data_IF_043207984842
#
_entry.id   IF_043207984842
#
_cell.length_a   1.000
_cell.length_b   1.000
_cell.length_c   1.000
_cell.angle_alpha   90.00
_cell.angle_beta   90.00
_cell.angle_gamma   90.00
#
_symmetry.space_group_name_H-M   'P 1'
#
loop_
_entity.id
_entity.type
_entity.pdbx_description
1 polymer ?
#
# COMPACT_ATOMS: atom_id res chain seq x y z
N UNK A 1 14.29 39.92 52.53
CA UNK A 1 14.21 38.68 51.24
C UNK A 1 12.78 38.46 50.95
N UNK A 2 12.31 38.71 49.80
CA UNK A 2 11.08 38.34 49.09
C UNK A 2 12.02 36.80 48.23
N UNK A 3 11.23 35.84 49.04
CA UNK A 3 11.37 34.64 47.58
C UNK A 3 10.45 34.46 46.54
N UNK A 4 11.09 34.60 45.40
CA UNK A 4 10.35 34.58 44.37
C UNK A 4 10.01 33.02 44.02
N UNK A 5 8.87 32.39 44.08
CA UNK A 5 9.03 31.24 43.62
C UNK A 5 8.47 30.77 42.22
N UNK A 6 9.32 30.41 41.36
CA UNK A 6 9.54 29.93 40.23
C UNK A 6 8.56 28.82 39.58
N UNK A 7 7.32 28.88 39.79
CA UNK A 7 6.31 28.21 39.66
C UNK A 7 6.58 27.42 37.96
N UNK A 8 7.52 26.54 37.65
CA UNK A 8 7.36 25.42 36.14
C UNK A 8 6.21 24.87 36.23
N UNK A 9 5.88 25.41 35.29
CA UNK A 9 4.94 24.54 34.63
C UNK A 9 5.22 23.80 33.73
N UNK A 10 5.34 22.24 33.73
CA UNK A 10 5.47 21.35 33.04
C UNK A 10 4.69 21.34 32.29
N UNK A 11 4.42 22.16 30.93
CA UNK A 11 3.51 21.64 29.59
C UNK A 11 4.07 20.74 29.39
N UNK A 12 2.97 19.29 29.73
CA UNK A 12 3.10 17.87 28.95
C UNK A 12 2.68 18.15 27.56
N UNK A 13 3.94 18.13 26.87
CA UNK A 13 2.98 17.79 24.98
C UNK A 13 2.81 16.53 24.92
N UNK A 14 1.52 16.27 24.98
CA UNK A 14 1.14 15.22 24.61
C UNK A 14 1.24 15.28 22.89
N UNK A 15 1.84 14.23 22.23
CA UNK A 15 1.96 14.33 20.86
C UNK A 15 0.56 13.87 19.89
N UNK A 16 -0.08 14.79 19.86
CA UNK A 16 -1.57 14.41 19.07
C UNK A 16 -1.30 12.75 18.65
N UNK A 17 -2.30 12.23 18.17
CA UNK A 17 -2.39 10.98 17.66
C UNK A 17 -1.41 10.93 15.85
N UNK A 18 -1.98 12.37 15.56
CA UNK A 18 -1.57 12.64 13.87
C UNK A 18 0.15 12.52 13.77
N UNK A 19 0.46 13.43 14.72
CA UNK A 19 2.32 13.73 15.48
C UNK A 19 2.40 12.18 15.65
N UNK A 20 2.44 11.65 16.37
CA UNK A 20 3.03 10.16 16.67
C UNK A 20 3.01 9.30 15.04
N UNK A 21 1.45 9.31 14.80
CA UNK A 21 1.66 8.43 13.38
C UNK A 21 2.99 8.98 12.56
N UNK A 22 2.71 10.52 12.38
CA UNK A 22 3.48 10.93 11.49
C UNK A 22 5.13 10.79 12.04
N UNK A 23 5.55 10.56 12.96
CA UNK A 23 6.91 10.11 13.54
C UNK A 23 7.09 8.81 13.20
N UNK A 24 6.28 7.84 13.77
CA UNK A 24 6.37 6.27 13.44
C UNK A 24 7.05 6.20 11.56
N UNK A 25 5.63 7.09 10.52
CA UNK A 25 5.64 7.02 9.48
C UNK A 25 7.32 7.15 8.82
N UNK A 26 8.03 8.20 9.48
CA UNK A 26 9.34 8.59 8.93
C UNK A 26 10.02 7.54 9.33
N UNK A 27 10.46 6.78 10.87
CA UNK A 27 10.86 5.58 11.10
C UNK A 27 10.36 4.56 10.15
N UNK A 28 9.62 4.56 9.02
CA UNK A 28 9.23 3.24 8.05
C UNK A 28 8.43 2.54 9.14
N UNK A 29 7.94 2.56 10.51
CA UNK A 29 7.00 1.84 11.25
C UNK A 29 5.41 2.10 10.36
N UNK A 30 5.33 1.11 8.74
CA UNK A 30 4.28 1.41 8.15
C UNK A 30 3.11 0.55 9.35
N UNK A 31 3.58 -0.58 8.86
CA UNK A 31 2.08 -1.85 9.92
C UNK A 31 1.64 -1.00 11.08
N UNK A 32 2.98 -0.55 11.78
CA UNK A 32 1.82 0.47 13.27
C UNK A 32 1.51 1.42 13.10
N UNK A 33 1.67 2.13 12.16
CA UNK A 33 0.90 3.41 11.44
C UNK A 33 -0.56 3.57 10.87
N UNK A 34 -0.36 2.41 10.04
CA UNK A 34 -1.51 1.29 9.71
C UNK A 34 -2.73 0.76 10.80
N UNK A 35 -2.06 0.17 11.56
CA UNK A 35 -3.19 -0.17 12.53
C UNK A 35 -3.51 1.30 13.75
N UNK A 36 -2.51 1.73 14.01
CA UNK A 36 -3.45 2.71 14.63
C UNK A 36 -4.24 3.87 14.06
N UNK A 37 -3.86 4.13 12.37
CA UNK A 37 -5.05 4.72 11.76
C UNK A 37 -6.24 3.63 11.73
N UNK A 38 -6.00 2.57 11.74
CA UNK A 38 -7.32 1.67 11.64
C UNK A 38 -8.11 1.68 12.87
N UNK A 39 -7.73 1.70 13.75
CA UNK A 39 -8.54 1.61 14.83
C UNK A 39 -9.12 3.41 15.60
N UNK A 40 -8.12 3.62 15.31
CA UNK A 40 -8.77 5.61 14.84
C UNK A 40 -9.64 6.31 14.18
N UNK A 41 -9.72 5.50 13.10
CA UNK A 41 -10.21 5.96 12.04
C UNK A 41 -11.73 6.48 12.48
N UNK A 42 -12.65 6.23 12.91
CA UNK A 42 -14.15 6.22 13.03
C UNK A 42 -13.79 7.94 13.49
N UNK A 43 -12.97 8.34 14.29
CA UNK A 43 -12.82 9.91 14.99
C UNK A 43 -12.04 10.53 14.07
N UNK A 44 -11.36 10.37 13.48
CA UNK A 44 -10.59 11.09 12.33
C UNK A 44 -11.21 11.03 10.64
N UNK A 45 -11.98 10.43 10.53
CA UNK A 45 -12.10 10.73 8.89
C UNK A 45 -12.35 11.33 8.45
N UNK A 46 -12.56 13.07 8.91
CA UNK A 46 -12.32 14.22 8.20
C UNK A 46 -11.41 14.91 8.02
N UNK A 47 -10.61 14.12 8.41
CA UNK A 47 -8.91 15.04 8.54
C UNK A 47 -8.28 13.75 7.38
N UNK A 48 -8.30 14.80 6.28
CA UNK A 48 -7.48 14.20 4.97
C UNK A 48 -6.36 13.71 5.54
N UNK A 49 -5.54 14.88 6.11
CA UNK A 49 -4.40 14.55 6.33
C UNK A 49 -4.15 13.01 6.87
N UNK A 50 -4.63 12.66 8.24
CA UNK A 50 -4.57 11.76 8.98
C UNK A 50 -5.19 10.45 8.01
N UNK A 51 -6.10 10.88 7.33
CA UNK A 51 -6.75 9.65 6.38
C UNK A 51 -5.51 9.25 5.29
N UNK A 52 -4.99 9.85 4.89
CA UNK A 52 -3.81 10.30 3.25
C UNK A 52 -2.16 9.19 4.17
N UNK A 53 -1.92 9.76 5.36
CA UNK A 53 -1.22 9.15 5.96
C UNK A 53 -1.38 7.44 6.20
N UNK A 54 -2.52 7.19 6.94
CA UNK A 54 -2.91 6.02 7.23
C UNK A 54 -2.93 5.28 5.78
N UNK A 55 -3.28 5.86 4.98
CA UNK A 55 -4.01 5.14 3.65
C UNK A 55 -2.31 4.82 3.13
N UNK A 56 -1.41 5.52 3.12
CA UNK A 56 0.23 5.36 2.77
C UNK A 56 0.90 4.47 3.50
N UNK A 57 0.45 3.71 4.30
CA UNK A 57 1.57 3.29 5.72
C UNK A 57 0.38 2.50 5.15
N UNK A 58 -0.83 1.84 5.09
CA UNK A 58 -1.32 0.53 4.55
C UNK A 58 -0.79 0.02 3.73
N UNK A 59 -0.52 1.02 2.48
CA UNK A 59 -0.01 0.59 0.83
C UNK A 59 1.18 -0.33 1.33
N UNK A 60 2.25 0.69 2.37
CA UNK A 60 3.97 0.38 2.40
C UNK A 60 4.02 -1.06 2.72
N UNK A 61 3.16 -1.35 3.59
CA UNK A 61 2.38 -2.57 4.73
C UNK A 61 2.03 -4.05 4.22
N UNK A 62 1.19 -3.39 2.90
CA UNK A 62 1.01 -4.44 2.05
C UNK A 62 -1.14 -4.41 2.41
N UNK A 63 -1.32 -4.14 3.32
CA UNK A 63 -2.74 -4.32 3.54
C UNK A 63 -3.66 -3.28 2.34
N UNK A 64 -3.73 -3.61 1.33
CA UNK A 64 -4.06 -3.10 -0.13
C UNK A 64 -6.15 -2.91 0.38
N UNK A 65 -6.71 -4.12 0.98
CA UNK A 65 -8.28 -3.91 1.11
C UNK A 65 -8.27 -2.91 1.79
N UNK A 66 -7.65 -1.94 3.00
CA UNK A 66 -7.60 -1.45 3.71
C UNK A 66 -7.99 0.10 2.98
N UNK A 67 -7.31 0.47 1.88
CA UNK A 67 -7.56 1.82 0.85
C UNK A 67 -8.96 2.00 0.64
N UNK A 68 -9.22 1.27 0.42
CA UNK A 68 -11.23 0.88 -0.12
C UNK A 68 -11.76 2.47 0.76
N UNK A 69 -11.95 2.08 1.72
CA UNK A 69 -12.17 3.35 2.80
C UNK A 69 -11.92 4.67 2.77
N UNK A 70 -10.40 4.85 2.57
CA UNK A 70 -9.47 6.67 2.21
C UNK A 70 -10.21 6.50 0.93
N UNK A 71 -10.18 6.40 -0.09
CA UNK A 71 -10.25 6.17 -1.65
C UNK A 71 -11.57 6.65 -1.40
N UNK A 72 -12.98 6.43 -0.83
CA UNK A 72 -14.28 6.94 -0.79
C UNK A 72 -14.07 8.36 0.14
N UNK A 73 -12.92 8.48 0.54
CA UNK A 73 -13.54 9.95 1.72
C UNK A 73 -12.53 11.16 0.98
N UNK A 74 -11.06 10.80 0.97
CA UNK A 74 -10.32 11.74 -0.23
C UNK A 74 -10.56 12.40 -1.16
N UNK A 75 -11.70 13.41 -0.94
CA UNK A 75 -11.96 14.22 -2.16
C UNK A 75 -12.16 15.49 -1.97
N UNK A 76 -11.83 16.55 -1.05
CA UNK A 76 -11.51 17.83 -0.66
C UNK A 76 -10.50 18.60 -1.07
N UNK A 77 -9.36 18.19 -0.92
CA UNK A 77 -8.12 19.04 -1.37
C UNK A 77 -7.49 18.25 -2.76
N UNK A 78 -6.72 19.39 -3.40
CA UNK A 78 -6.30 18.72 -4.49
C UNK A 78 -5.35 17.28 -4.05
N UNK A 79 -4.85 17.55 -3.25
CA UNK A 79 -3.63 16.43 -2.86
C UNK A 79 -4.93 15.06 -2.34
N UNK A 80 -5.61 15.34 -1.52
CA UNK A 80 -6.51 14.15 -1.36
C UNK A 80 -7.06 13.39 -2.88
N UNK A 81 -7.25 14.40 -3.48
CA UNK A 81 -8.12 13.66 -4.93
C UNK A 81 -6.89 12.82 -5.42
N UNK A 82 -5.51 13.24 -5.56
CA UNK A 82 -4.72 12.75 -6.09
C UNK A 82 -4.59 11.75 -5.63
N UNK A 83 -4.31 11.95 -4.32
CA UNK A 83 -4.06 10.65 -3.24
C UNK A 83 -5.35 9.35 -3.94
N UNK A 84 -6.58 9.51 -3.76
CA UNK A 84 -7.96 8.67 -4.02
C UNK A 84 -7.61 8.29 -5.19
N UNK A 85 -6.98 8.46 -6.13
CA UNK A 85 -6.98 8.33 -8.07
C UNK A 85 -5.53 7.40 -7.82
N UNK A 86 -4.59 7.31 -7.26
CA UNK A 86 -3.69 6.68 -7.18
C UNK A 86 -3.84 5.73 -6.15
N UNK A 87 -4.48 5.22 -5.20
CA UNK A 87 -5.19 4.21 -4.12
C UNK A 87 -5.85 3.75 -4.82
N UNK A 88 -7.08 4.13 -5.75
CA UNK A 88 -7.85 3.60 -6.65
C UNK A 88 -7.12 2.59 -7.30
N UNK A 89 -6.53 3.40 -8.23
CA UNK A 89 -5.45 2.63 -9.33
C UNK A 89 -4.95 0.93 -8.74
N UNK A 90 -4.40 1.19 -7.87
CA UNK A 90 -3.66 0.30 -7.61
C UNK A 90 -4.80 -0.88 -6.47
N UNK A 91 -5.65 -0.71 -5.72
CA UNK A 91 -6.74 -1.52 -5.06
C UNK A 91 -7.53 -2.49 -6.57
N UNK A 92 -7.63 -1.23 -7.83
CA UNK A 92 -8.18 -2.18 -8.56
C UNK A 92 -7.41 -2.93 -9.67
N UNK A 93 -6.46 -2.85 -9.19
CA UNK A 93 -4.83 -3.91 -10.43
C UNK A 93 -5.39 -5.12 -9.38
N UNK A 94 -5.05 -4.68 -8.32
CA UNK A 94 -5.45 -6.15 -7.11
C UNK A 94 -6.19 -7.15 -7.01
N UNK A 95 -7.38 -6.52 -7.37
CA UNK A 95 -8.67 -7.22 -7.64
C UNK A 95 -8.95 -7.75 -9.05
N UNK A 96 -8.62 -7.21 -9.67
CA UNK A 96 -8.27 -7.79 -11.37
C UNK A 96 -7.35 -8.76 -11.28
N UNK A 97 -6.10 -8.71 -11.10
CA UNK A 97 -4.78 -9.73 -10.80
C UNK A 97 -5.47 -10.58 -10.52
N UNK A 98 -5.64 -10.65 -9.12
CA UNK A 98 -6.14 -12.09 -7.82
C UNK A 98 -7.49 -12.60 -9.08
N UNK A 99 -8.29 -12.09 -9.59
CA UNK A 99 -9.31 -12.78 -10.61
C UNK A 99 -8.62 -13.28 -11.73
N UNK A 100 -7.76 -12.77 -12.32
CA UNK A 100 -6.73 -12.88 -13.54
C UNK A 100 -6.50 -14.52 -12.96
N UNK A 101 -5.65 -14.77 -12.12
CA UNK A 101 -4.65 -15.67 -11.28
C UNK A 101 -5.31 -16.58 -10.56
N UNK A 102 -6.91 -16.80 -10.57
CA UNK A 102 -7.64 -17.60 -9.69
C UNK A 102 -8.05 -18.36 -10.50
N UNK A 103 -9.06 -17.56 -11.49
CA UNK A 103 -10.15 -17.60 -12.24
C UNK A 103 -10.15 -17.35 -14.00
N UNK A 104 -8.85 -17.79 -14.01
CA UNK A 104 -8.02 -17.49 -15.11
C UNK A 104 -8.80 -16.46 -16.19
N UNK A 105 -9.41 -14.98 -15.71
CA UNK A 105 -9.72 -13.83 -16.27
C UNK A 105 -9.27 -13.44 -17.31
N UNK A 106 -9.11 -12.80 -18.47
CA UNK A 106 -8.30 -12.47 -19.11
C UNK A 106 -8.50 -10.50 -19.22
N UNK A 107 -7.34 -9.91 -18.65
CA UNK A 107 -6.56 -8.60 -18.61
C UNK A 107 -6.29 -8.17 -19.83
N UNK A 108 -5.88 -8.58 -20.50
CA UNK A 108 -5.18 -8.17 -21.65
C UNK A 108 -5.65 -7.38 -22.23
N UNK A 109 -6.89 -7.05 -22.21
CA UNK A 109 -7.27 -6.15 -23.32
C UNK A 109 -7.80 -4.67 -21.97
N UNK A 110 -7.01 -4.88 -20.82
CA UNK A 110 -7.29 -3.38 -20.23
C UNK A 110 -5.87 -3.12 -19.82
N UNK A 111 -6.53 -1.44 -20.36
CA UNK A 111 -5.10 -0.59 -20.32
C UNK A 111 -5.36 0.35 -19.42
N UNK A 112 -5.03 0.44 -18.15
CA UNK A 112 -5.25 0.54 -16.93
C UNK A 112 -3.98 1.95 -16.59
N UNK A 113 -3.57 2.72 -15.88
CA UNK A 113 -2.87 3.76 -15.64
C UNK A 113 -1.63 2.25 -14.62
N UNK A 114 -0.20 2.51 -15.55
CA UNK A 114 0.58 1.66 -14.64
C UNK A 114 0.95 3.10 -13.28
N UNK A 115 1.35 2.88 -11.97
CA UNK A 115 1.89 3.49 -10.90
C UNK A 115 3.67 2.91 -10.41
N UNK A 116 4.12 3.46 -9.52
CA UNK A 116 5.41 3.07 -9.49
C UNK A 116 5.35 1.92 -8.07
N UNK A 117 4.24 1.75 -7.41
CA UNK A 117 3.49 0.40 -7.00
C UNK A 117 3.86 -0.66 -7.71
N UNK A 118 4.72 -1.44 -6.82
CA UNK A 118 5.44 -2.71 -6.91
C UNK A 118 4.33 -3.95 -8.11
N UNK A 119 3.12 -4.03 -7.38
CA UNK A 119 1.88 -4.58 -7.70
C UNK A 119 1.40 -3.95 -9.18
N UNK A 120 1.35 -2.32 -9.38
CA UNK A 120 0.89 -1.97 -10.40
C UNK A 120 2.08 -2.27 -11.86
N UNK A 121 3.23 -2.35 -11.37
CA UNK A 121 4.12 -2.78 -12.51
C UNK A 121 3.80 -4.15 -12.68
N UNK A 122 3.77 -5.21 -11.76
CA UNK A 122 3.76 -6.70 -11.87
C UNK A 122 2.14 -6.93 -12.76
N UNK A 123 1.15 -5.94 -12.96
CA UNK A 123 -0.29 -6.52 -13.40
C UNK A 123 0.15 -5.82 -14.92
N UNK A 124 0.85 -4.77 -14.83
CA UNK A 124 0.98 -4.52 -16.27
C UNK A 124 1.75 -5.23 -17.22
N UNK A 125 2.94 -5.72 -16.50
CA UNK A 125 4.23 -7.09 -17.06
C UNK A 125 2.73 -8.41 -17.26
N UNK A 126 2.15 -8.33 -16.63
CA UNK A 126 1.11 -10.04 -16.94
C UNK A 126 0.18 -9.38 -17.83
N UNK A 127 -0.49 -7.96 -17.82
CA UNK A 127 -1.45 -7.66 -18.97
C UNK A 127 -0.59 -7.96 -20.13
N UNK A 128 0.51 -7.83 -20.80
CA UNK A 128 1.11 -7.38 -21.64
C UNK A 128 1.53 -9.21 -22.09
N UNK A 129 1.23 -10.42 -21.39
CA UNK A 129 1.36 -11.43 -21.72
C UNK A 129 0.59 -12.36 -22.89
N UNK A 130 -0.83 -11.49 -22.61
CA UNK A 130 -2.02 -11.81 -23.37
C UNK A 130 -2.45 -12.86 -23.32
N UNK A 131 -3.74 -13.15 -23.91
CA UNK A 131 -4.21 -14.68 -23.53
C UNK A 131 -3.16 -16.14 -23.18
N UNK A 132 -3.15 -16.68 -22.17
CA UNK A 132 -2.03 -17.63 -22.15
C UNK A 132 -3.13 -18.58 -21.01
N UNK A 133 -1.94 -20.22 -20.82
CA UNK A 133 -2.53 -20.52 -20.34
C UNK A 133 -1.83 -20.61 -18.67
N UNK A 134 -2.39 -20.77 -17.69
CA UNK A 134 -2.05 -20.68 -16.21
C UNK A 134 -0.61 -21.46 -15.93
N UNK A 135 0.20 -20.88 -15.22
CA UNK A 135 1.14 -21.17 -14.65
C UNK A 135 1.59 -21.46 -13.10
N UNK A 136 2.44 -21.77 -12.71
CA UNK A 136 2.35 -22.17 -11.14
C UNK A 136 3.13 -20.75 -10.97
N UNK A 137 4.47 -20.15 -11.69
CA UNK A 137 5.17 -18.60 -11.28
C UNK A 137 4.88 -18.20 -12.68
N UNK A 138 5.25 -16.63 -12.44
CA UNK A 138 5.29 -16.23 -14.20
C UNK A 138 6.69 -14.89 -13.25
N UNK A 139 7.79 -14.81 -13.85
CA UNK A 139 8.84 -13.95 -13.66
C UNK A 139 9.11 -12.58 -15.00
N UNK A 140 9.72 -11.69 -14.56
CA UNK A 140 9.53 -10.53 -15.42
C UNK A 140 10.49 -9.28 -14.76
N UNK A 141 11.56 -8.62 -16.10
CA UNK A 141 11.96 -8.08 -15.89
C UNK A 141 11.83 -6.56 -16.13
N UNK A 142 12.41 -5.71 -15.26
CA UNK A 142 11.82 -4.27 -15.37
C UNK A 142 12.08 -3.71 -16.42
N UNK A 143 11.77 -2.89 -17.11
CA UNK A 143 11.78 -2.44 -18.37
C UNK A 143 13.13 -1.60 -18.48
N UNK A 144 13.46 -0.63 -17.16
CA UNK A 144 14.35 0.22 -16.78
C UNK A 144 15.31 -0.01 -16.35
N UNK A 145 15.58 -1.35 -15.44
CA UNK A 145 16.69 -1.75 -14.63
C UNK A 145 16.57 -3.38 -15.01
N UNK A 146 17.12 -4.07 -15.37
CA UNK A 146 17.63 -5.31 -15.98
C UNK A 146 17.89 -6.12 -14.73
N UNK A 147 18.82 -5.48 -13.76
CA UNK A 147 18.98 -6.41 -12.37
C UNK A 147 17.81 -6.62 -11.65
N UNK A 148 16.52 -5.60 -11.98
CA UNK A 148 15.54 -5.71 -10.67
C UNK A 148 14.78 -6.46 -11.55
N UNK A 149 13.81 -7.85 -11.16
CA UNK A 149 13.14 -8.47 -11.70
C UNK A 149 12.28 -9.08 -10.69
N UNK A 150 11.01 -9.67 -10.78
CA UNK A 150 9.64 -9.95 -9.73
C UNK A 150 9.69 -11.28 -10.34
N UNK A 151 8.85 -11.82 -9.47
CA UNK A 151 8.13 -13.69 -9.69
C UNK A 151 7.23 -13.42 -8.57
N UNK A 152 6.09 -13.80 -9.57
CA UNK A 152 4.33 -13.79 -9.27
C UNK A 152 4.03 -15.08 -9.12
N UNK A 153 3.43 -15.34 -7.96
CA UNK A 153 2.63 -16.63 -7.92
C UNK A 153 1.70 -16.19 -7.20
N UNK A 154 0.67 -17.43 -6.71
CA UNK A 154 0.20 -17.90 -5.92
C UNK A 154 0.64 -18.86 -5.25
N UNK A 155 0.30 -18.23 -3.27
CA UNK A 155 0.43 -18.71 -2.18
C UNK A 155 -0.76 -19.83 -1.50
N UNK A 156 -1.10 -20.52 -1.31
CA UNK A 156 -2.14 -21.40 -0.94
C UNK A 156 -1.90 -21.12 0.94
N UNK A 157 -2.20 -20.88 1.62
CA UNK A 157 -2.69 -20.64 3.11
C UNK A 157 -3.83 -21.05 3.57
N UNK A 158 -4.24 -22.03 4.01
CA UNK A 158 -5.39 -22.63 4.19
C UNK A 158 -6.32 -23.10 3.19
N UNK A 159 -7.48 -22.44 3.22
CA UNK A 159 -8.70 -21.59 2.55
C UNK A 159 -8.20 -20.71 1.37
N UNK A 160 -7.95 -19.86 1.73
CA UNK A 160 -7.63 -18.65 1.16
C UNK A 160 -5.64 -18.97 -0.05
N UNK A 161 -6.28 -18.03 -1.24
CA UNK A 161 -5.47 -18.05 -2.15
C UNK A 161 -4.77 -16.77 -1.98
N UNK A 162 -3.14 -16.50 -1.94
CA UNK A 162 -2.93 -15.46 -1.63
C UNK A 162 -1.89 -14.98 -2.91
N UNK A 163 -2.02 -13.40 -3.19
CA UNK A 163 -1.13 -13.19 -4.56
C UNK A 163 0.64 -13.25 -3.90
N UNK A 164 1.67 -13.77 -4.40
CA UNK A 164 2.46 -13.23 -3.59
C UNK A 164 3.53 -12.70 -5.45
N UNK A 165 4.62 -11.48 -4.55
CA UNK A 165 5.09 -10.69 -5.48
C UNK A 165 6.37 -10.77 -4.85
N UNK A 166 7.60 -11.34 -5.13
CA UNK A 166 8.86 -11.16 -4.80
C UNK A 166 9.54 -10.08 -5.83
N UNK A 167 10.13 -9.14 -4.97
CA UNK A 167 11.27 -8.95 -5.86
C UNK A 167 12.81 -9.28 -5.73
N UNK A 168 13.88 -9.18 -6.73
CA UNK A 168 14.78 -9.58 -6.47
C UNK A 168 15.84 -7.99 -7.38
N UNK A 169 16.98 -8.39 -6.79
CA UNK A 169 17.74 -7.22 -7.58
C UNK A 169 19.26 -8.62 -7.36
N UNK A 170 19.69 -8.16 -8.90
CA UNK A 170 20.59 -9.23 -9.25
C UNK A 170 20.87 -10.28 -8.35
N UNK A 171 19.66 -10.91 -8.79
CA UNK A 171 19.15 -12.77 -8.13
C UNK A 171 19.05 -12.50 -6.61
N UNK A 172 19.58 -11.40 -6.35
CA UNK A 172 18.85 -11.42 -4.61
C UNK A 172 17.84 -10.66 -4.30
N UNK A 173 16.78 -11.49 -3.13
CA UNK A 173 15.41 -11.39 -3.51
C UNK A 173 15.64 -10.28 -2.01
N UNK A 174 15.05 -9.04 -1.61
CA UNK A 174 15.05 -7.66 -1.91
C UNK A 174 13.83 -7.76 -0.80
N UNK A 175 12.73 -7.86 -1.07
CA UNK A 175 11.32 -8.15 -0.60
C UNK A 175 10.43 -9.15 -1.06
N UNK A 176 9.61 -9.35 -0.03
CA UNK A 176 8.53 -10.06 -0.55
C UNK A 176 7.15 -9.40 0.07
N UNK A 177 6.18 -9.55 -1.18
CA UNK A 177 4.75 -8.71 -0.85
C UNK A 177 3.89 -9.91 -0.96
N UNK A 178 3.11 -9.99 0.10
CA UNK A 178 1.81 -10.52 -0.15
C UNK A 178 0.49 -9.50 0.16
N UNK A 179 -0.37 -10.32 -0.40
CA UNK A 179 -1.72 -10.24 -0.69
C UNK A 179 -2.87 -10.58 -1.10
N UNK A 180 -4.01 -10.58 -0.45
CA UNK A 180 -5.27 -11.14 -0.29
C UNK A 180 -6.20 -10.24 -0.17
#
# INVERSE_FOLDING_TARGET
MKTLLILVLSINLYATIKENMFTLYQNKKYEKVCDIGFYNFKNNKIDEEFVSLYAFSCLNSDYLDRLATPIALLKFSKESRANSAYFSVILMQKKLLYHALIDNYDISSLNLPTTDYVLSKVFDFYAKLGKHEARAFYLFEDENDKKLTYKLYLEKDNRVKKIVIEEFYDKITIKRHIYW
#
